data_IF_894774072165
#
_entry.id   IF_894774072165
#
_cell.length_a   1.000
_cell.length_b   1.000
_cell.length_c   1.000
_cell.angle_alpha   90.00
_cell.angle_beta   90.00
_cell.angle_gamma   90.00
#
_symmetry.space_group_name_H-M   'P 1'
#
loop_
_entity.id
_entity.type
_entity.pdbx_description
1 polymer ?
#
# COMPACT_ATOMS: atom_id res chain seq x y z
N UNK A 1 -5.92 23.09 0.36
CA UNK A 1 -5.59 21.33 -0.10
C UNK A 1 -7.38 21.05 -0.17
N UNK A 2 -7.50 20.95 -1.14
CA UNK A 2 -9.17 20.68 -2.18
C UNK A 2 -9.40 19.03 -1.95
N UNK A 3 -10.28 18.50 -1.84
CA UNK A 3 -11.07 16.98 -1.68
C UNK A 3 -10.39 16.49 -2.57
N UNK A 4 -10.06 17.10 -3.80
CA UNK A 4 -9.96 16.85 -5.41
C UNK A 4 -7.94 16.14 -5.31
N UNK A 5 -7.33 16.60 -4.22
CA UNK A 5 -5.76 16.39 -4.20
C UNK A 5 -5.59 14.84 -3.75
N UNK A 6 -6.79 14.51 -2.95
CA UNK A 6 -6.50 13.70 -1.73
C UNK A 6 -6.42 12.18 -2.67
N UNK A 7 -6.58 11.73 -3.71
CA UNK A 7 -6.45 10.79 -4.88
C UNK A 7 -4.61 11.08 -4.72
N UNK A 8 -3.94 11.94 -5.27
CA UNK A 8 -2.94 11.68 -5.54
C UNK A 8 -1.53 12.08 -4.58
N UNK A 9 -2.30 12.69 -3.60
CA UNK A 9 -1.56 12.73 -2.27
C UNK A 9 -1.23 10.81 -1.72
N UNK A 10 -2.81 10.49 -1.97
CA UNK A 10 -2.96 9.09 -1.82
C UNK A 10 -1.72 8.24 -2.58
N UNK A 11 -1.72 8.37 -3.86
CA UNK A 11 -0.78 7.62 -4.83
C UNK A 11 0.71 7.87 -4.22
N UNK A 12 0.71 9.50 -3.93
CA UNK A 12 2.03 9.50 -3.25
C UNK A 12 2.76 8.81 -2.78
N UNK A 13 2.01 8.52 -1.14
CA UNK A 13 2.03 7.95 -0.32
C UNK A 13 2.02 6.66 -0.85
N UNK A 14 1.32 5.88 -1.25
CA UNK A 14 1.81 4.60 -1.66
C UNK A 14 3.20 4.40 -2.18
N UNK A 15 3.24 5.16 -3.42
CA UNK A 15 4.75 5.65 -3.97
C UNK A 15 5.94 5.23 -2.90
N UNK A 16 5.62 6.47 -2.10
CA UNK A 16 6.64 6.42 -0.88
C UNK A 16 6.82 5.22 -0.13
N UNK A 17 5.73 4.98 0.48
CA UNK A 17 5.43 3.68 1.15
C UNK A 17 6.41 2.39 0.11
N UNK A 18 6.31 1.82 -1.19
CA UNK A 18 7.08 1.36 -2.22
C UNK A 18 8.40 1.64 -2.07
N UNK A 19 8.93 2.31 -2.02
CA UNK A 19 10.70 3.33 -2.09
C UNK A 19 11.03 2.42 -0.52
N UNK A 20 9.89 2.92 0.32
CA UNK A 20 10.76 2.59 1.63
C UNK A 20 10.99 1.12 1.92
N UNK A 21 9.24 0.42 1.34
CA UNK A 21 10.25 -1.01 1.68
C UNK A 21 11.15 -2.03 0.80
N UNK A 22 11.21 -1.11 -0.46
CA UNK A 22 12.60 -1.86 -1.11
C UNK A 22 13.73 -1.39 -0.79
N UNK A 23 13.94 -0.17 -0.14
CA UNK A 23 15.14 0.66 0.62
C UNK A 23 15.19 -0.70 1.77
N UNK A 24 14.51 -1.03 2.73
CA UNK A 24 14.55 -1.83 4.01
C UNK A 24 15.01 -3.13 3.39
N UNK A 25 13.77 -3.34 2.70
CA UNK A 25 14.84 -4.89 1.89
C UNK A 25 16.15 -4.82 1.66
N UNK A 26 16.87 -3.80 0.60
CA UNK A 26 18.25 -4.22 0.16
C UNK A 26 18.97 -3.86 1.57
N UNK A 27 18.93 -3.09 3.08
CA UNK A 27 19.29 -2.80 4.44
C UNK A 27 19.23 -4.25 4.95
N UNK A 28 18.18 -4.99 4.81
CA UNK A 28 18.60 -6.41 5.47
C UNK A 28 18.97 -6.97 5.39
N UNK A 29 19.66 -7.32 3.49
CA UNK A 29 20.28 -8.36 2.71
C UNK A 29 21.82 -7.82 3.28
N UNK A 30 21.57 -6.52 3.49
CA UNK A 30 23.53 -6.21 3.89
C UNK A 30 23.06 -6.28 5.19
N UNK A 31 22.64 -7.35 6.15
CA UNK A 31 22.95 -6.86 7.89
C UNK A 31 22.30 -5.77 8.02
N UNK A 32 21.94 -4.87 7.88
CA UNK A 32 21.97 -3.42 8.95
C UNK A 32 20.41 -3.36 9.21
N UNK A 33 20.40 -4.35 10.21
CA UNK A 33 19.39 -4.41 11.15
C UNK A 33 18.22 -3.05 11.46
N UNK A 34 19.28 -2.08 12.43
CA UNK A 34 18.70 -0.67 12.44
C UNK A 34 18.49 0.16 11.42
N UNK A 35 19.16 0.27 10.32
CA UNK A 35 18.56 1.55 9.54
C UNK A 35 17.24 0.03 8.68
N UNK A 36 16.83 -1.15 8.39
CA UNK A 36 15.85 -2.10 8.15
C UNK A 36 14.58 -1.80 8.89
N UNK A 37 15.21 -1.72 10.03
CA UNK A 37 13.85 -0.96 11.35
C UNK A 37 13.39 -0.04 11.43
N UNK A 38 14.22 1.31 11.14
CA UNK A 38 13.77 3.02 10.32
C UNK A 38 12.87 3.01 9.52
N UNK A 39 13.24 2.09 8.26
CA UNK A 39 12.32 1.76 7.09
C UNK A 39 11.22 1.50 7.61
N UNK A 40 11.33 0.23 8.04
CA UNK A 40 9.84 -0.82 8.24
C UNK A 40 8.94 0.07 9.34
N UNK A 41 9.61 1.17 10.22
CA UNK A 41 8.81 2.11 10.70
C UNK A 41 8.21 3.53 9.91
N UNK A 42 8.91 3.89 9.06
CA UNK A 42 8.34 4.79 8.33
C UNK A 42 7.40 4.30 7.35
N UNK A 43 8.02 3.33 6.36
CA UNK A 43 7.13 2.99 5.75
C UNK A 43 5.48 2.47 6.35
N UNK A 44 5.69 2.10 7.60
CA UNK A 44 4.34 1.69 8.25
C UNK A 44 3.48 3.48 8.36
N UNK A 45 4.53 4.38 8.95
CA UNK A 45 3.83 5.39 9.45
C UNK A 45 2.82 5.98 8.06
N UNK A 46 3.58 5.87 6.63
CA UNK A 46 3.78 6.39 5.20
C UNK A 46 2.00 5.84 5.01
N UNK A 47 1.89 3.91 5.43
CA UNK A 47 1.19 3.54 5.13
C UNK A 47 -0.62 3.83 5.62
N UNK A 48 -0.16 4.04 6.99
CA UNK A 48 -1.14 4.70 7.98
C UNK A 48 -2.12 5.91 7.51
N UNK A 49 -0.89 6.86 7.31
CA UNK A 49 -1.57 7.70 6.47
C UNK A 49 -2.18 7.91 5.22
N UNK A 50 -1.71 6.78 4.33
CA UNK A 50 -2.27 6.72 3.08
C UNK A 50 -3.87 6.07 3.52
N UNK A 51 -3.95 5.12 4.34
CA UNK A 51 -5.19 4.61 4.94
C UNK A 51 -6.20 5.40 5.77
N UNK A 52 -5.40 6.55 6.31
CA UNK A 52 -6.68 7.50 7.04
C UNK A 52 -7.14 8.22 5.61
N UNK A 53 -5.92 8.75 4.96
CA UNK A 53 -6.43 9.67 3.88
C UNK A 53 -7.30 9.24 2.56
N UNK A 54 -7.41 7.78 2.52
CA UNK A 54 -8.26 6.99 1.32
C UNK A 54 -9.53 6.84 2.44
N UNK A 55 -9.62 6.54 3.50
CA UNK A 55 -10.68 6.62 4.23
C UNK A 55 -11.59 7.50 4.38
N UNK A 56 -11.10 8.60 4.54
CA UNK A 56 -11.48 9.88 4.59
C UNK A 56 -12.24 10.74 3.35
N UNK A 57 -11.04 10.53 2.58
CA UNK A 57 -12.09 10.41 1.26
C UNK A 57 -12.62 9.77 0.30
N UNK A 58 -13.12 8.66 0.74
CA UNK A 58 -14.42 7.91 0.77
C UNK A 58 -15.50 7.80 1.35
N UNK A 59 -15.06 8.56 2.50
CA UNK A 59 -16.35 8.90 3.83
C UNK A 59 -16.90 10.25 3.14
N UNK A 60 -15.71 11.28 2.83
CA UNK A 60 -16.46 12.60 2.12
C UNK A 60 -17.38 12.38 0.96
N UNK A 61 -16.42 11.69 -0.27
CA UNK A 61 -17.12 11.49 -1.45
C UNK A 61 -18.80 10.53 -1.00
N UNK A 62 -19.10 10.25 -0.29
CA UNK A 62 -20.16 9.25 0.40
C UNK A 62 -19.85 7.72 -0.47
N UNK A 63 -18.91 7.30 -0.41
CA UNK A 63 -18.69 5.97 -1.58
C UNK A 63 -18.83 6.08 -2.91
N UNK A 64 -18.73 7.34 -3.52
CA UNK A 64 -19.18 6.91 -4.78
C UNK A 64 -17.53 6.48 -5.18
N UNK A 65 -17.85 5.67 -6.23
CA UNK A 65 -16.81 4.89 -7.01
C UNK A 65 -16.61 5.77 -8.13
N UNK A 66 -15.40 6.54 -8.72
CA UNK A 66 -14.90 6.79 -9.84
C UNK A 66 -15.38 5.83 -10.77
N UNK A 67 -16.07 6.29 -11.75
CA UNK A 67 -15.77 4.68 -12.59
C UNK A 67 -14.60 4.42 -13.61
N UNK A 68 -14.48 3.50 -14.29
CA UNK A 68 -12.89 3.63 -14.99
C UNK A 68 -13.94 4.16 -16.75
N UNK A 69 -12.71 4.76 -17.15
CA UNK A 69 -13.31 5.37 -18.43
C UNK A 69 -13.20 4.34 -19.55
N UNK A 70 -12.89 3.39 -19.29
CA UNK A 70 -12.35 2.26 -20.14
C UNK A 70 -13.49 0.84 -20.22
N UNK A 71 -13.74 0.29 -21.77
CA UNK A 71 -14.62 -0.75 -21.94
C UNK A 71 -13.66 -2.09 -21.84
N UNK A 72 -13.98 -3.09 -22.10
CA UNK A 72 -13.57 -4.51 -22.45
C UNK A 72 -12.36 -4.99 -21.79
N UNK A 73 -11.18 -5.87 -22.40
CA UNK A 73 -9.91 -6.46 -21.01
C UNK A 73 -9.77 -5.72 -20.40
N UNK A 74 -9.43 -4.26 -20.05
CA UNK A 74 -8.94 -3.18 -19.76
C UNK A 74 -9.74 -3.21 -18.11
N UNK A 75 -11.05 -2.95 -18.61
CA UNK A 75 -11.73 -3.09 -17.83
C UNK A 75 -11.94 -4.19 -16.66
N UNK A 76 -12.29 -5.13 -16.61
CA UNK A 76 -12.02 -6.61 -16.30
C UNK A 76 -10.25 -6.82 -15.83
N UNK A 77 -9.42 -6.33 -16.27
CA UNK A 77 -8.31 -6.53 -15.72
C UNK A 77 -8.10 -5.22 -14.26
N UNK A 78 -8.38 -4.29 -14.53
CA UNK A 78 -8.69 -3.11 -13.69
C UNK A 78 -9.37 -3.44 -12.40
N UNK A 79 -11.04 -4.55 -12.76
CA UNK A 79 -11.01 -4.78 -11.41
C UNK A 79 -10.54 -5.85 -11.29
N UNK A 80 -10.31 -7.15 -11.35
CA UNK A 80 -9.67 -7.97 -10.92
C UNK A 80 -8.73 -7.38 -10.38
N UNK A 81 -7.75 -6.63 -10.06
CA UNK A 81 -6.37 -5.76 -9.60
C UNK A 81 -6.78 -5.10 -8.61
N UNK A 82 -8.20 -4.61 -8.54
CA UNK A 82 -8.54 -3.15 -7.73
C UNK A 82 -9.29 -4.49 -6.24
N UNK A 83 -9.96 -5.54 -6.66
CA UNK A 83 -10.57 -6.65 -5.56
C UNK A 83 -9.38 -6.93 -5.13
N UNK A 84 -8.44 -7.70 -5.82
CA UNK A 84 -7.11 -8.71 -5.62
C UNK A 84 -6.35 -7.50 -4.44
N UNK A 85 -6.44 -5.98 -4.66
CA UNK A 85 -5.63 -5.29 -3.61
C UNK A 85 -5.82 -5.08 -2.85
N UNK A 86 -7.43 -4.76 -2.75
CA UNK A 86 -8.37 -4.32 -1.39
C UNK A 86 -8.10 -5.56 -0.34
N UNK A 87 -9.01 -6.80 -1.26
CA UNK A 87 -8.83 -8.27 -0.07
C UNK A 87 -7.31 -8.31 0.61
N UNK A 88 -6.31 -8.23 -0.26
CA UNK A 88 -4.88 -8.40 0.14
C UNK A 88 -4.65 -7.14 1.62
N UNK A 89 -4.90 -6.11 1.04
CA UNK A 89 -4.94 -4.59 1.62
C UNK A 89 -5.66 -5.17 3.27
N UNK A 90 -6.63 -5.35 3.45
CA UNK A 90 -7.38 -6.13 4.52
C UNK A 90 -6.46 -7.10 5.26
N UNK A 91 -6.00 -8.28 4.65
CA UNK A 91 -5.30 -9.35 5.37
C UNK A 91 -3.72 -8.66 5.54
N UNK A 92 -3.11 -7.71 5.06
CA UNK A 92 -1.95 -7.46 5.17
C UNK A 92 -1.84 -6.05 6.32
N UNK A 93 -2.82 -5.47 6.74
CA UNK A 93 -2.93 -5.12 8.20
C UNK A 93 -2.50 -5.87 9.15
N UNK A 94 -2.85 -6.63 9.39
CA UNK A 94 -2.97 -7.61 10.83
C UNK A 94 -1.66 -8.24 10.92
N UNK A 95 -0.98 -8.71 9.42
CA UNK A 95 0.13 -9.17 9.23
C UNK A 95 1.44 -8.36 9.52
N UNK A 96 0.96 -6.73 8.63
CA UNK A 96 2.41 -5.53 9.55
C UNK A 96 2.31 -5.74 10.97
N UNK A 97 1.08 -5.81 11.38
CA UNK A 97 1.33 -5.62 12.89
C UNK A 97 1.61 -6.50 13.34
N UNK A 98 1.32 -7.76 13.61
CA UNK A 98 2.14 -8.71 14.11
C UNK A 98 3.31 -8.63 13.81
N UNK A 99 3.96 -8.53 12.65
CA UNK A 99 5.28 -8.66 12.24
C UNK A 99 6.07 -7.49 12.76
N UNK A 100 5.47 -6.50 13.29
CA UNK A 100 6.28 -5.23 14.29
C UNK A 100 5.90 -5.87 15.23
N UNK A 101 5.38 -6.32 16.14
CA UNK A 101 5.17 -7.13 17.45
C UNK A 101 5.97 -7.89 17.66
N UNK A 102 6.37 -8.69 16.80
CA UNK A 102 7.29 -10.18 16.85
C UNK A 102 8.38 -9.38 16.91
N UNK A 103 8.96 -8.51 15.98
CA UNK A 103 10.17 -7.43 16.38
C UNK A 103 10.54 -6.87 17.81
N UNK A 104 9.67 -5.85 18.10
CA UNK A 104 9.24 -5.41 19.16
C UNK A 104 9.68 -6.50 20.77
N UNK A 105 8.98 -7.68 20.41
CA UNK A 105 9.45 -8.92 21.40
C UNK A 105 10.66 -9.65 21.22
N UNK A 106 11.31 -8.98 20.13
CA UNK A 106 12.41 -9.92 20.12
C UNK A 106 12.65 -11.62 19.37
N UNK A 107 11.46 -11.97 18.82
CA UNK A 107 11.24 -12.84 18.42
C UNK A 107 11.49 -12.95 17.08
N UNK A 108 12.86 -12.39 16.73
CA UNK A 108 13.50 -12.45 15.41
C UNK A 108 13.01 -13.69 14.13
N UNK A 109 13.58 -15.21 14.70
CA UNK A 109 13.19 -16.25 13.64
C UNK A 109 11.53 -16.04 13.49
N UNK A 110 10.54 -16.05 14.41
CA UNK A 110 8.75 -16.17 13.81
C UNK A 110 8.72 -14.31 13.09
N UNK A 111 9.53 -13.26 13.11
CA UNK A 111 9.58 -12.22 12.36
C UNK A 111 10.26 -12.63 11.18
N UNK A 112 11.06 -13.60 11.15
CA UNK A 112 11.32 -13.66 9.38
C UNK A 112 10.41 -14.64 8.69
N UNK A 113 10.04 -15.64 9.60
CA UNK A 113 9.09 -16.58 9.07
C UNK A 113 7.89 -15.99 8.42
N UNK A 114 7.19 -15.26 8.69
CA UNK A 114 6.15 -14.37 8.87
C UNK A 114 6.36 -13.04 7.46
N UNK A 115 7.40 -12.47 7.74
CA UNK A 115 8.13 -11.39 7.43
C UNK A 115 8.50 -11.70 5.37
N UNK A 116 8.81 -13.08 5.25
CA UNK A 116 8.70 -13.69 4.06
C UNK A 116 7.11 -13.63 2.79
N UNK A 117 6.13 -13.85 3.71
CA UNK A 117 4.82 -13.49 3.50
C UNK A 117 4.47 -12.07 3.46
N UNK A 118 4.60 -10.95 4.41
CA UNK A 118 4.23 -9.67 4.47
C UNK A 118 4.93 -9.24 3.61
N UNK A 119 6.07 -9.25 3.12
CA UNK A 119 6.95 -7.85 2.70
C UNK A 119 6.08 -8.69 1.30
N UNK A 120 5.95 -9.12 0.04
CA UNK A 120 5.45 -9.50 -0.79
C UNK A 120 3.84 -9.02 -0.79
N UNK A 121 3.68 -9.42 0.14
CA UNK A 121 1.76 -8.81 -0.07
C UNK A 121 1.64 -7.03 0.44
N UNK A 122 2.59 -6.16 1.06
CA UNK A 122 3.04 -4.97 1.17
C UNK A 122 3.03 -4.21 -0.22
N UNK A 123 4.31 -5.30 -0.69
CA UNK A 123 5.06 -4.83 -1.58
C UNK A 123 3.68 -4.48 -2.56
N UNK A 124 2.83 -5.68 -2.86
CA UNK A 124 1.83 -5.96 -3.66
C UNK A 124 0.95 -4.68 -3.64
N UNK A 125 0.20 -4.50 -2.54
CA UNK A 125 -0.74 -3.98 -2.21
C UNK A 125 -0.18 -2.15 -2.79
N UNK A 126 1.48 -1.88 -2.03
CA UNK A 126 1.92 -0.23 -2.67
C UNK A 126 1.86 -0.12 -3.58
N UNK A 127 2.28 -1.04 -4.66
CA UNK A 127 2.34 -0.89 -6.66
C UNK A 127 0.89 -0.20 -6.59
N UNK A 128 0.35 -1.43 -6.39
CA UNK A 128 -1.28 -1.79 -7.32
C UNK A 128 -2.13 -0.64 -6.50
N UNK A 129 -2.01 0.31 -5.45
CA UNK A 129 -2.29 1.63 -5.03
C UNK A 129 -2.30 2.35 -6.21
N UNK A 130 -0.81 2.81 -6.36
CA UNK A 130 -0.48 3.91 -6.97
C UNK A 130 -0.98 3.84 -8.92
N UNK A 131 -0.93 2.34 -8.82
CA UNK A 131 -1.83 1.54 -10.62
C UNK A 131 -3.11 1.91 -10.60
N UNK A 132 -3.46 1.96 -9.81
CA UNK A 132 -5.28 1.88 -8.86
C UNK A 132 -5.38 3.85 -9.68
N UNK A 133 -4.57 4.86 -9.26
CA UNK A 133 -4.67 6.07 -9.35
C UNK A 133 -4.19 6.59 -10.89
N UNK A 134 -3.60 5.89 -11.18
CA UNK A 134 -3.02 5.80 -13.05
C UNK A 134 -4.09 5.65 -13.93
N UNK A 135 -4.91 4.16 -13.85
CA UNK A 135 -6.22 3.77 -14.35
C UNK A 135 -7.12 5.36 -13.95
N UNK A 136 -7.35 5.12 -12.90
CA UNK A 136 -8.30 6.55 -12.92
C UNK A 136 -8.43 7.64 -12.98
N UNK A 137 -7.25 8.63 -13.01
CA UNK A 137 -6.93 9.70 -12.96
C UNK A 137 -5.99 10.56 -14.38
N UNK A 138 -5.43 9.58 -15.36
CA UNK A 138 -3.98 9.01 -15.92
C UNK A 138 -4.53 8.79 -17.21
N UNK A 139 -4.42 7.27 -17.35
CA UNK A 139 -5.10 6.81 -18.50
C UNK A 139 -6.20 6.24 -18.88
N UNK A 140 -7.59 6.41 -17.68
CA UNK A 140 -8.45 6.17 -18.26
C UNK A 140 -9.23 7.06 -17.18
N UNK A 141 -9.06 8.33 -17.23
CA UNK A 141 -9.86 9.34 -16.60
C UNK A 141 -11.44 8.91 -16.96
N UNK A 142 -12.28 9.42 -16.11
CA UNK A 142 -13.70 9.35 -16.16
C UNK A 142 -14.26 11.27 -17.43
N UNK A 143 -14.76 11.01 -18.14
CA UNK A 143 -14.67 11.92 -19.25
C UNK A 143 -15.75 12.87 -18.77
#
# INVERSE_FOLDING_TARGET
MTISDLPLINACLNGLTTLLLLAGYVQIKRGQQQSHGLLMAAAFVTSSLFLIGYVGHKIAVKGVHTKLGADGPVEVFYYVMLISHILLAMVNLPMILRTIFLSVKGRYEEHKRLARWTFPVWMYVSVTGVLVYLFLYVWFPDA
#
